data_IF_013328078071
#
_entry.id   IF_013328078071
#
_cell.length_a   1.000
_cell.length_b   1.000
_cell.length_c   1.000
_cell.angle_alpha   90.00
_cell.angle_beta   90.00
_cell.angle_gamma   90.00
#
_symmetry.space_group_name_H-M   'P 1'
#
loop_
_entity.id
_entity.type
_entity.pdbx_description
1 polymer ?
#
# COMPACT_ATOMS: atom_id res chain seq x y z
N UNK A 1 3.42 51.18 20.33
CA UNK A 1 4.71 51.59 20.14
C UNK A 1 4.53 50.82 18.52
N UNK A 2 5.56 51.35 17.50
CA UNK A 2 6.15 51.18 16.37
C UNK A 2 6.87 49.37 16.47
N UNK A 3 6.85 48.57 15.62
CA UNK A 3 7.36 47.46 15.61
C UNK A 3 8.36 47.38 14.52
N UNK A 4 9.53 47.26 14.72
CA UNK A 4 10.89 47.48 13.72
C UNK A 4 11.24 45.78 13.48
N UNK A 5 11.27 45.69 12.15
CA UNK A 5 12.36 44.19 11.68
C UNK A 5 12.65 44.34 10.40
N UNK A 6 13.46 43.26 10.11
CA UNK A 6 14.22 43.24 8.57
C UNK A 6 13.65 42.18 7.57
N UNK A 7 13.55 42.59 6.29
CA UNK A 7 12.52 41.80 5.47
C UNK A 7 14.39 40.81 4.76
N UNK A 8 14.18 40.30 4.02
CA UNK A 8 15.36 38.77 3.74
C UNK A 8 15.94 39.35 2.78
N UNK A 9 15.27 40.90 2.10
CA UNK A 9 16.51 41.34 1.54
C UNK A 9 17.30 42.54 2.17
N UNK A 10 17.09 42.23 3.29
CA UNK A 10 17.73 43.67 4.08
C UNK A 10 17.45 44.73 4.71
N UNK A 11 16.19 45.31 3.51
CA UNK A 11 15.92 46.57 4.02
C UNK A 11 14.57 46.17 5.56
N UNK A 12 15.00 47.43 6.08
CA UNK A 12 14.46 47.37 7.47
C UNK A 12 12.83 48.38 7.18
N UNK A 13 11.83 47.65 8.17
CA UNK A 13 10.48 48.14 7.96
C UNK A 13 10.10 48.76 9.62
N UNK A 14 9.42 49.94 9.39
CA UNK A 14 9.17 50.38 10.82
C UNK A 14 7.52 50.47 10.68
N UNK A 15 6.50 49.58 11.48
CA UNK A 15 4.97 49.86 11.35
C UNK A 15 4.54 49.56 12.64
N UNK A 16 3.34 50.45 12.72
CA UNK A 16 2.04 50.55 13.83
C UNK A 16 2.15 49.51 14.62
N UNK A 17 2.18 49.63 15.74
CA UNK A 17 1.49 47.93 16.43
C UNK A 17 0.20 47.32 15.63
N UNK A 18 -0.77 48.03 14.97
CA UNK A 18 -1.84 47.88 14.73
C UNK A 18 -2.06 46.69 13.19
N UNK A 19 -0.83 46.82 13.20
CA UNK A 19 -0.25 45.90 11.58
C UNK A 19 0.61 44.49 12.26
N UNK A 20 0.57 44.24 13.19
CA UNK A 20 1.08 43.24 14.06
C UNK A 20 0.27 42.05 13.33
N UNK A 21 0.87 40.59 13.21
CA UNK A 21 0.66 39.64 12.72
C UNK A 21 0.11 39.86 10.88
N UNK A 22 0.11 41.02 10.45
CA UNK A 22 -0.87 41.29 8.80
C UNK A 22 0.14 41.02 7.66
N UNK A 23 0.05 40.37 6.26
CA UNK A 23 0.87 40.40 5.46
C UNK A 23 0.96 41.68 4.81
N UNK A 24 2.30 42.11 3.87
CA UNK A 24 2.03 43.06 3.47
C UNK A 24 3.30 42.59 1.76
N UNK A 25 3.36 43.35 1.12
CA UNK A 25 4.36 43.44 0.16
C UNK A 25 5.52 44.06 0.51
N UNK A 26 6.68 43.43 0.37
CA UNK A 26 8.09 44.33 0.38
C UNK A 26 7.80 45.35 -0.64
N UNK A 27 8.65 46.79 -0.46
CA UNK A 27 8.85 47.80 -1.44
C UNK A 27 10.31 47.41 -2.20
N UNK A 28 10.97 46.45 -1.84
CA UNK A 28 12.17 46.37 -2.23
C UNK A 28 12.53 45.24 -3.42
N UNK A 29 12.30 43.65 -2.64
CA UNK A 29 11.64 42.76 -3.95
C UNK A 29 10.76 42.13 -3.79
N UNK A 30 9.52 42.92 -3.68
CA UNK A 30 8.13 42.88 -4.05
C UNK A 30 7.45 41.20 -3.28
N UNK A 31 8.46 40.29 -2.49
CA UNK A 31 7.98 39.41 -1.71
C UNK A 31 7.26 39.41 -0.81
N UNK A 32 6.16 38.57 -0.38
CA UNK A 32 4.96 39.08 0.68
C UNK A 32 6.05 38.06 2.29
N UNK A 33 5.69 39.58 2.80
CA UNK A 33 6.20 39.43 3.92
C UNK A 33 5.03 40.21 5.11
N UNK A 34 5.59 38.72 6.54
CA UNK A 34 4.56 39.10 7.85
C UNK A 34 5.09 39.74 8.56
N UNK A 35 4.38 41.00 9.54
CA UNK A 35 4.39 41.69 10.62
C UNK A 35 4.72 40.64 11.85
N UNK A 36 5.84 40.68 12.43
CA UNK A 36 6.10 39.64 13.49
C UNK A 36 5.15 40.36 14.43
N UNK A 37 4.17 39.46 14.91
CA UNK A 37 3.42 39.58 16.32
C UNK A 37 4.40 39.49 17.47
N UNK A 38 4.03 40.68 18.59
CA UNK A 38 4.31 40.15 20.12
C UNK A 38 3.59 39.65 20.71
N UNK A 39 4.41 37.98 20.14
CA UNK A 39 3.61 37.13 20.91
C UNK A 39 2.88 37.33 22.72
N UNK A 40 1.64 37.18 22.90
CA UNK A 40 1.05 36.21 23.99
C UNK A 40 2.16 35.38 24.18
N UNK A 41 3.18 35.48 25.25
CA UNK A 41 3.17 34.74 25.99
C UNK A 41 2.66 33.01 26.09
N UNK A 42 3.28 32.33 24.80
CA UNK A 42 2.35 30.85 24.86
C UNK A 42 2.53 30.10 26.43
N UNK A 43 1.78 30.06 26.86
CA UNK A 43 1.53 29.38 28.35
C UNK A 43 2.29 28.12 28.21
N UNK A 44 3.67 28.23 28.98
CA UNK A 44 4.39 26.81 29.24
C UNK A 44 3.36 25.87 30.10
N UNK A 45 2.73 25.03 29.01
CA UNK A 45 2.24 24.00 30.04
C UNK A 45 3.00 23.55 30.73
N UNK A 46 2.00 23.91 32.10
CA UNK A 46 2.73 23.56 33.27
C UNK A 46 3.25 21.85 33.26
N UNK A 47 3.86 21.20 33.31
CA UNK A 47 4.25 19.97 34.32
C UNK A 47 3.51 20.03 35.61
N UNK A 48 2.17 18.94 35.46
CA UNK A 48 1.88 18.49 36.40
C UNK A 48 1.16 17.03 36.97
N UNK A 49 1.76 16.35 37.54
CA UNK A 49 1.88 15.47 38.48
C UNK A 49 1.90 14.05 37.50
N UNK A 50 2.32 13.16 37.89
CA UNK A 50 2.14 11.51 37.22
C UNK A 50 0.72 11.12 37.11
N UNK A 51 0.34 10.78 36.01
CA UNK A 51 -1.10 9.92 36.11
C UNK A 51 -0.82 8.88 35.18
N UNK A 52 -1.05 7.81 36.32
CA UNK A 52 -0.88 6.42 36.14
C UNK A 52 -1.64 5.62 35.27
N UNK A 53 -0.84 5.27 34.38
CA UNK A 53 -1.98 4.41 32.92
C UNK A 53 -3.22 3.66 33.04
N UNK A 54 -3.12 3.09 34.01
CA UNK A 54 -4.36 2.06 34.72
C UNK A 54 -5.63 2.50 35.59
N UNK A 55 -5.76 3.56 34.93
CA UNK A 55 -7.33 4.69 35.71
C UNK A 55 -8.59 4.75 34.54
N UNK A 56 -9.04 3.26 34.00
CA UNK A 56 -10.02 3.65 33.02
C UNK A 56 -11.22 4.66 33.66
N UNK A 57 -11.45 5.64 33.44
CA UNK A 57 -12.78 6.56 33.49
C UNK A 57 -13.67 6.11 32.88
N UNK A 58 -14.56 5.48 33.16
CA UNK A 58 -15.70 5.11 32.39
C UNK A 58 -16.70 6.08 32.22
N UNK A 59 -16.10 7.34 31.60
CA UNK A 59 -17.09 8.82 31.78
C UNK A 59 -18.30 8.70 30.01
N UNK A 60 -19.64 8.14 30.41
CA UNK A 60 -20.75 8.66 29.79
C UNK A 60 -20.52 10.02 29.66
N UNK A 61 -20.81 10.23 28.03
CA UNK A 61 -20.56 11.40 27.50
C UNK A 61 -22.09 11.49 26.81
N UNK A 62 -22.90 12.40 28.23
CA UNK A 62 -24.29 12.58 27.54
C UNK A 62 -24.30 13.82 26.71
N UNK A 63 -24.73 13.72 25.36
CA UNK A 63 -25.66 14.69 24.81
C UNK A 63 -24.61 15.85 23.67
N UNK A 64 -24.44 15.80 22.45
CA UNK A 64 -24.68 16.27 21.44
C UNK A 64 -25.23 17.63 21.43
N UNK A 65 -24.85 18.78 21.30
CA UNK A 65 -25.07 19.81 20.26
C UNK A 65 -24.76 19.73 19.19
N UNK A 66 -25.88 19.57 18.14
CA UNK A 66 -25.13 19.84 16.44
C UNK A 66 -24.30 21.01 16.26
N UNK A 67 -23.32 21.12 15.61
CA UNK A 67 -22.47 21.96 15.12
C UNK A 67 -23.18 22.58 13.97
N UNK A 68 -23.91 23.58 13.83
CA UNK A 68 -24.70 23.65 12.10
C UNK A 68 -23.08 23.99 11.02
N UNK A 69 -23.24 23.29 10.36
CA UNK A 69 -22.64 23.50 9.18
C UNK A 69 -22.49 24.76 8.03
N UNK A 70 -22.08 25.19 7.42
CA UNK A 70 -22.41 26.80 6.62
C UNK A 70 -22.99 26.37 5.45
N UNK A 71 -24.02 26.97 4.93
CA UNK A 71 -25.23 26.86 3.84
C UNK A 71 -24.07 27.04 2.51
N UNK A 72 -24.17 25.65 1.86
CA UNK A 72 -23.83 25.22 0.52
C UNK A 72 -24.33 26.06 -0.45
N UNK A 73 -23.62 26.76 -1.33
CA UNK A 73 -24.18 27.95 -2.13
C UNK A 73 -24.33 26.76 -3.36
N UNK A 74 -26.13 27.02 -3.74
CA UNK A 74 -26.64 26.71 -5.10
C UNK A 74 -26.31 27.50 -6.76
N UNK A 75 -25.72 27.05 -6.95
CA UNK A 75 -25.49 27.47 -8.45
C UNK A 75 -26.73 26.66 -9.41
N UNK A 76 -27.49 27.85 -9.22
CA UNK A 76 -28.40 27.23 -10.92
C UNK A 76 -28.20 27.49 -11.94
N UNK A 77 -28.45 26.87 -12.98
CA UNK A 77 -28.15 27.18 -14.29
C UNK A 77 -28.65 26.31 -15.50
N UNK A 78 -29.98 26.40 -15.36
CA UNK A 78 -31.09 25.95 -16.41
C UNK A 78 -30.75 26.07 -17.72
N UNK A 79 -30.62 25.01 -18.65
CA UNK A 79 -31.33 24.81 -19.92
C UNK A 79 -31.39 23.71 -21.11
N UNK A 80 -32.42 23.16 -21.19
CA UNK A 80 -33.12 21.92 -21.73
C UNK A 80 -33.00 21.69 -22.98
N UNK A 81 -33.57 20.72 -24.32
CA UNK A 81 -33.15 20.00 -24.89
C UNK A 81 -33.21 19.93 -25.78
N UNK A 82 -32.57 18.77 -27.25
CA UNK A 82 -32.73 18.34 -28.26
C UNK A 82 -32.62 17.26 -28.74
N UNK A 83 -33.25 16.40 -28.96
CA UNK A 83 -33.72 15.12 -30.17
C UNK A 83 -32.90 15.08 -31.47
N UNK A 84 -32.69 13.46 -31.45
CA UNK A 84 -33.08 13.06 -32.46
C UNK A 84 -32.17 11.45 -32.50
N UNK A 85 -32.99 10.43 -32.11
CA UNK A 85 -34.06 10.13 -33.59
C UNK A 85 -32.99 9.03 -34.92
N UNK A 86 -33.31 7.72 -35.50
CA UNK A 86 -32.97 7.59 -36.97
C UNK A 86 -32.18 7.16 -37.58
N UNK A 87 -31.25 6.29 -38.03
CA UNK A 87 -32.19 5.35 -38.65
C UNK A 87 -31.43 3.88 -38.85
N UNK A 88 -31.93 2.77 -38.64
CA UNK A 88 -31.21 1.68 -39.44
C UNK A 88 -31.97 1.27 -40.76
N UNK A 89 -31.42 0.18 -41.56
CA UNK A 89 -31.81 -0.29 -42.82
C UNK A 89 -30.64 -0.44 -44.41
N UNK A 90 -31.22 -1.13 -45.30
CA UNK A 90 -31.37 -2.92 -44.78
C UNK A 90 -30.13 -3.28 -45.88
N UNK A 91 -29.95 -4.70 -45.45
CA UNK A 91 -29.63 -5.60 -46.17
C UNK A 91 -30.04 -5.20 -48.34
N UNK A 92 -29.08 -5.78 -48.90
CA UNK A 92 -29.44 -5.92 -50.28
C UNK A 92 -29.47 -7.37 -50.81
N UNK A 93 -30.47 -7.71 -50.83
CA UNK A 93 -30.05 -9.28 -51.21
C UNK A 93 -30.47 -9.53 -53.01
N UNK A 94 -29.10 -10.01 -53.46
CA UNK A 94 -29.10 -10.89 -54.46
C UNK A 94 -28.68 -12.00 -54.85
N UNK A 95 -29.84 -12.45 -55.65
CA UNK A 95 -29.72 -13.73 -55.53
C UNK A 95 -29.04 -14.31 -57.17
N UNK A 96 -28.00 -14.76 -57.81
CA UNK A 96 -27.47 -15.91 -58.85
C UNK A 96 -26.86 -16.53 -58.34
N UNK A 97 -26.72 -17.60 -58.19
CA UNK A 97 -27.09 -18.75 -58.86
C UNK A 97 -26.27 -20.15 -59.27
N UNK A 98 -27.12 -20.90 -58.54
CA UNK A 98 -27.08 -22.48 -58.61
C UNK A 98 -25.93 -23.27 -59.51
N UNK A 99 -24.81 -22.57 -59.93
CA UNK A 99 -23.62 -23.49 -60.12
C UNK A 99 -22.52 -23.46 -59.57
N UNK A 100 -22.52 -23.52 -58.13
CA UNK A 100 -21.22 -23.64 -57.18
C UNK A 100 -21.51 -24.68 -56.50
N UNK A 101 -22.77 -25.74 -56.37
CA UNK A 101 -23.20 -26.47 -55.65
C UNK A 101 -22.36 -28.07 -55.29
N UNK A 102 -21.80 -28.26 -56.51
CA UNK A 102 -21.28 -29.67 -56.59
C UNK A 102 -19.59 -29.57 -56.65
N UNK A 103 -19.08 -28.59 -57.06
CA UNK A 103 -17.21 -28.28 -56.77
C UNK A 103 -16.98 -27.80 -55.48
N UNK A 104 -17.94 -27.15 -54.55
CA UNK A 104 -17.45 -26.84 -53.03
C UNK A 104 -17.45 -28.40 -52.44
N UNK A 105 -18.35 -28.78 -52.42
CA UNK A 105 -18.34 -30.26 -51.46
C UNK A 105 -16.84 -30.92 -51.49
N UNK A 106 -16.69 -31.34 -52.72
CA UNK A 106 -15.39 -31.80 -53.40
C UNK A 106 -14.48 -31.17 -52.24
N UNK A 107 -14.28 -29.85 -52.49
CA UNK A 107 -12.89 -28.42 -51.97
C UNK A 107 -12.73 -28.71 -50.27
N UNK A 108 -13.94 -28.98 -49.84
CA UNK A 108 -14.37 -28.77 -48.44
C UNK A 108 -14.16 -30.43 -47.92
N UNK A 109 -14.11 -31.74 -49.27
CA UNK A 109 -14.04 -32.74 -48.05
C UNK A 109 -12.67 -33.19 -48.45
N UNK A 110 -11.63 -32.75 -49.25
CA UNK A 110 -9.98 -32.99 -49.50
C UNK A 110 -9.68 -31.52 -48.75
N UNK A 111 -9.92 -30.61 -48.77
CA UNK A 111 -9.72 -29.58 -47.70
C UNK A 111 -9.83 -29.76 -46.41
N UNK A 112 -11.30 -30.07 -46.30
CA UNK A 112 -11.75 -30.28 -44.40
C UNK A 112 -10.96 -30.80 -43.85
N UNK A 113 -10.75 -32.21 -44.37
CA UNK A 113 -9.38 -33.50 -44.09
C UNK A 113 -8.47 -32.57 -43.55
N UNK A 114 -7.81 -32.09 -44.17
CA UNK A 114 -6.06 -31.89 -44.87
C UNK A 114 -5.91 -30.46 -44.03
N UNK A 115 -7.57 -29.55 -43.69
CA UNK A 115 -7.33 -28.22 -43.56
C UNK A 115 -7.75 -28.54 -41.47
N UNK A 116 -8.45 -29.73 -41.60
CA UNK A 116 -8.78 -29.91 -39.97
C UNK A 116 -7.79 -30.20 -39.13
N UNK A 117 -6.53 -31.28 -39.53
CA UNK A 117 -5.15 -31.50 -39.04
C UNK A 117 -3.80 -30.54 -39.45
N UNK A 118 -4.04 -29.73 -40.42
CA UNK A 118 -3.07 -28.42 -40.18
C UNK A 118 -3.59 -27.19 -39.21
N UNK A 119 -5.22 -27.30 -38.71
CA UNK A 119 -5.62 -26.33 -37.79
C UNK A 119 -5.54 -26.91 -36.23
N UNK A 120 -5.55 -28.10 -35.98
CA UNK A 120 -4.78 -29.15 -35.30
C UNK A 120 -3.92 -28.93 -34.73
N UNK A 121 -2.62 -28.54 -35.51
CA UNK A 121 -1.12 -28.77 -35.54
C UNK A 121 -0.75 -27.02 -35.52
N UNK A 122 -1.87 -26.30 -35.89
CA UNK A 122 -1.58 -24.47 -35.26
C UNK A 122 -2.07 -24.76 -34.30
N UNK A 123 -2.59 -25.53 -33.14
CA UNK A 123 -2.85 -25.32 -31.70
C UNK A 123 -2.39 -26.31 -30.59
N UNK A 124 -1.23 -27.23 -30.80
CA UNK A 124 -0.41 -27.95 -30.96
C UNK A 124 0.66 -27.18 -30.35
N UNK A 125 0.43 -26.83 -28.73
CA UNK A 125 1.69 -26.72 -27.94
C UNK A 125 1.95 -25.28 -27.92
N UNK A 126 1.49 -24.45 -27.77
CA UNK A 126 1.93 -22.89 -26.70
C UNK A 126 2.89 -24.47 -25.86
N UNK A 127 4.12 -24.47 -25.97
CA UNK A 127 5.03 -25.22 -24.89
C UNK A 127 4.70 -23.98 -23.61
N UNK A 128 5.15 -24.33 -22.34
CA UNK A 128 4.86 -24.01 -21.30
C UNK A 128 6.52 -22.85 -21.17
N UNK A 129 5.46 -21.66 -21.34
CA UNK A 129 6.42 -20.37 -21.35
C UNK A 129 7.67 -20.95 -20.55
N UNK A 130 8.82 -21.27 -21.33
CA UNK A 130 10.35 -21.50 -20.41
C UNK A 130 10.12 -20.59 -19.49
N UNK A 131 10.56 -21.03 -17.99
CA UNK A 131 10.95 -20.10 -17.07
C UNK A 131 11.98 -19.00 -17.39
N UNK A 132 10.78 -17.77 -16.92
CA UNK A 132 11.67 -16.18 -17.37
C UNK A 132 13.26 -16.97 -16.25
N UNK A 133 14.16 -16.58 -16.54
CA UNK A 133 15.67 -16.12 -16.21
C UNK A 133 15.68 -15.58 -15.67
N UNK A 134 15.10 -15.04 -14.09
CA UNK A 134 15.33 -14.03 -13.77
C UNK A 134 16.61 -14.04 -12.85
N UNK A 135 17.08 -12.75 -13.00
CA UNK A 135 18.88 -12.51 -12.25
C UNK A 135 18.44 -11.98 -10.98
N UNK A 136 19.08 -12.63 -10.13
CA UNK A 136 19.06 -11.93 -8.87
C UNK A 136 20.14 -11.23 -8.06
N UNK A 137 19.90 -9.76 -7.93
CA UNK A 137 20.89 -9.45 -7.44
C UNK A 137 20.95 -9.12 -5.70
N UNK A 138 21.76 -8.69 -4.69
CA UNK A 138 21.48 -9.53 -3.27
C UNK A 138 21.95 -8.06 -2.61
N UNK A 139 21.14 -7.24 -2.07
CA UNK A 139 21.05 -6.28 -0.98
C UNK A 139 21.36 -6.60 0.47
N UNK A 140 22.51 -5.96 1.05
CA UNK A 140 23.15 -6.19 2.22
C UNK A 140 22.81 -4.97 2.77
N UNK A 141 21.69 -4.98 4.06
CA UNK A 141 21.54 -3.25 4.27
C UNK A 141 22.53 -3.07 5.71
N UNK A 142 23.33 -2.48 5.79
CA UNK A 142 24.81 -2.24 6.98
C UNK A 142 23.75 -2.06 8.43
N UNK A 143 22.91 -1.19 8.70
CA UNK A 143 21.76 -0.02 9.47
C UNK A 143 20.87 -0.84 10.00
N UNK A 144 20.50 -2.11 8.96
CA UNK A 144 19.44 -3.17 9.23
C UNK A 144 19.48 -3.57 9.92
N UNK A 145 20.78 -4.98 9.93
CA UNK A 145 21.34 -5.84 9.97
C UNK A 145 20.46 -7.15 8.65
N UNK A 146 19.90 -6.63 7.62
CA UNK A 146 19.14 -7.51 6.98
C UNK A 146 19.83 -7.70 5.36
N UNK A 147 20.00 -9.11 4.97
CA UNK A 147 19.87 -9.16 3.15
C UNK A 147 18.88 -9.30 2.37
N UNK A 148 18.42 -8.98 1.70
CA UNK A 148 17.90 -9.52 0.10
C UNK A 148 17.83 -9.76 -1.13
N UNK A 149 17.84 -10.77 -1.55
CA UNK A 149 17.19 -10.88 -3.31
C UNK A 149 16.39 -10.16 -3.41
N UNK A 150 16.79 -9.97 -4.99
CA UNK A 150 15.91 -9.52 -5.76
C UNK A 150 16.19 -9.00 -6.90
N UNK A 151 15.52 -9.03 -7.79
CA UNK A 151 15.09 -9.38 -9.55
C UNK A 151 16.43 -7.83 -9.50
N UNK A 152 16.99 -8.07 -10.65
CA UNK A 152 18.13 -7.12 -10.56
C UNK A 152 17.75 -6.33 -11.68
N UNK A 153 16.33 -5.96 -12.36
CA UNK A 153 16.26 -5.60 -13.56
C UNK A 153 15.13 -4.61 -12.46
N UNK A 154 14.48 -4.63 -11.31
CA UNK A 154 13.72 -3.56 -10.78
C UNK A 154 14.40 -2.80 -9.82
N UNK A 155 13.52 -1.53 -10.08
CA UNK A 155 14.01 -0.80 -9.38
C UNK A 155 14.36 -0.73 -7.66
N UNK A 156 15.33 -0.23 -7.42
CA UNK A 156 15.40 -0.37 -5.47
C UNK A 156 15.66 1.06 -5.22
N UNK A 157 15.15 0.74 -3.58
CA UNK A 157 15.28 1.88 -2.67
C UNK A 157 15.17 1.17 -1.33
N UNK A 158 16.34 2.17 -0.84
CA UNK A 158 16.90 1.97 0.86
C UNK A 158 17.19 3.06 1.17
N UNK A 159 16.72 2.95 2.88
CA UNK A 159 17.03 4.16 3.59
C UNK A 159 16.74 3.79 5.32
N UNK A 160 16.96 4.88 5.71
CA UNK A 160 16.20 4.60 7.10
C UNK A 160 17.74 4.11 8.36
N UNK A 161 17.41 3.17 9.56
CA UNK A 161 18.54 2.63 9.97
C UNK A 161 19.22 4.06 11.20
N UNK A 162 19.25 5.21 10.49
CA UNK A 162 19.76 6.57 11.53
C UNK A 162 19.09 7.58 11.45
N UNK A 163 19.08 8.28 12.46
CA UNK A 163 17.89 9.23 13.32
C UNK A 163 16.76 9.28 13.63
N UNK A 164 16.32 7.95 13.80
CA UNK A 164 14.94 7.20 14.39
C UNK A 164 14.13 7.21 13.36
N UNK A 165 14.41 7.00 11.77
CA UNK A 165 14.28 6.36 10.90
C UNK A 165 14.42 4.47 11.04
N UNK A 166 12.99 4.17 10.87
CA UNK A 166 13.35 2.49 10.51
C UNK A 166 14.22 2.24 9.75
N UNK A 167 14.93 1.37 8.97
CA UNK A 167 15.33 0.60 8.17
C UNK A 167 14.31 0.22 6.96
N UNK A 168 14.75 0.12 5.95
CA UNK A 168 13.41 -0.20 5.00
C UNK A 168 14.18 -0.57 3.74
N UNK A 169 13.77 -1.35 2.71
CA UNK A 169 14.14 -1.47 1.09
C UNK A 169 12.60 -1.80 0.67
N UNK A 170 12.74 -1.28 -0.29
CA UNK A 170 11.71 -1.44 -1.77
C UNK A 170 11.90 -1.91 -2.96
N UNK A 171 11.33 -2.51 -3.73
CA UNK A 171 11.76 -3.40 -5.02
C UNK A 171 10.42 -2.90 -6.13
N UNK A 172 10.26 -2.50 -7.29
CA UNK A 172 9.43 -2.00 -8.19
C UNK A 172 9.85 -2.41 -9.11
N UNK A 173 9.25 -2.65 -10.82
CA UNK A 173 9.03 -3.37 -12.17
C UNK A 173 7.88 -2.16 -12.31
N UNK A 174 7.50 -1.70 -11.28
CA UNK A 174 5.80 -0.59 -12.15
C UNK A 174 4.45 -1.57 -11.66
N UNK A 175 5.07 -3.15 -11.75
CA UNK A 175 3.60 -3.97 -11.62
C UNK A 175 3.50 -4.42 -10.30
N UNK A 176 4.49 -5.41 -9.98
CA UNK A 176 4.74 -5.59 -8.67
C UNK A 176 5.95 -4.54 -7.27
N UNK A 177 5.65 -5.19 -6.64
CA UNK A 177 5.99 -4.26 -5.48
C UNK A 177 6.40 -5.33 -3.94
N UNK A 178 7.80 -4.87 -3.56
CA UNK A 178 8.46 -5.52 -2.77
C UNK A 178 8.93 -4.70 -1.39
N UNK A 179 8.54 -4.92 -0.19
CA UNK A 179 9.42 -4.18 0.68
C UNK A 179 9.28 -4.95 1.70
N UNK A 180 10.74 -4.38 2.85
CA UNK A 180 10.88 -4.74 3.25
C UNK A 180 11.14 -3.60 4.56
N UNK A 181 9.91 -3.58 5.56
CA UNK A 181 10.71 -2.28 6.65
C UNK A 181 10.33 -2.80 8.11
N UNK A 182 11.31 -1.64 8.77
CA UNK A 182 11.48 -2.53 10.38
C UNK A 182 9.99 -1.41 10.71
N UNK A 183 9.55 -2.23 11.78
CA UNK A 183 8.40 -2.09 12.48
C UNK A 183 8.26 -1.67 14.00
N UNK A 184 8.57 -0.40 14.38
CA UNK A 184 8.89 -0.19 15.72
C UNK A 184 7.93 -0.62 16.78
N UNK A 185 6.75 -0.69 16.42
CA UNK A 185 5.45 -0.95 17.10
C UNK A 185 4.88 -2.57 17.41
N UNK A 186 5.80 -3.29 16.41
CA UNK A 186 5.68 -4.63 16.34
C UNK A 186 6.44 -5.35 17.47
N UNK A 187 7.76 -4.46 17.72
CA UNK A 187 8.77 -4.89 19.16
C UNK A 187 8.22 -4.56 20.52
N UNK A 188 7.28 -3.76 20.47
CA UNK A 188 6.29 -3.75 21.60
C UNK A 188 5.19 -4.62 21.64
N UNK A 189 4.61 -5.03 20.94
CA UNK A 189 3.14 -6.25 20.55
C UNK A 189 3.97 -7.42 20.93
N UNK A 190 5.17 -7.89 20.66
CA UNK A 190 5.68 -9.06 20.47
C UNK A 190 6.15 -9.43 22.07
N UNK A 191 7.11 -8.44 22.90
CA UNK A 191 6.99 -8.50 24.11
C UNK A 191 5.76 -8.68 24.87
N UNK A 192 4.22 -7.91 24.31
CA UNK A 192 3.32 -8.29 25.17
C UNK A 192 2.69 -9.93 25.15
N UNK A 193 3.15 -10.00 23.64
CA UNK A 193 2.29 -11.28 23.36
C UNK A 193 2.80 -12.21 24.05
N UNK A 194 4.16 -12.25 24.05
CA UNK A 194 4.71 -13.73 24.99
C UNK A 194 4.90 -13.45 26.76
N UNK A 195 3.57 -11.91 27.12
CA UNK A 195 3.57 -12.33 28.81
C UNK A 195 2.14 -13.35 28.68
N UNK A 196 1.87 -14.55 29.29
CA UNK A 196 1.04 -14.78 29.93
C UNK A 196 -0.59 -14.15 29.96
N UNK A 197 -1.35 -14.17 29.11
CA UNK A 197 -2.30 -13.59 29.05
C UNK A 197 -3.37 -12.99 30.33
N UNK A 198 -2.87 -12.03 31.60
CA UNK A 198 -3.70 -11.77 32.33
C UNK A 198 -4.07 -12.63 33.55
N UNK A 199 -4.38 -13.81 33.01
CA UNK A 199 -4.95 -14.78 33.82
C UNK A 199 -4.01 -15.52 34.95
N UNK A 200 -4.69 -15.93 36.33
CA UNK A 200 -3.67 -16.67 36.96
C UNK A 200 -2.66 -17.54 36.83
N UNK A 201 -1.57 -17.79 37.05
CA UNK A 201 -0.93 -18.50 36.31
C UNK A 201 -1.24 -20.30 36.68
N UNK A 202 -2.14 -21.19 35.88
CA UNK A 202 -2.74 -22.11 36.65
C UNK A 202 -1.36 -23.52 36.38
N UNK A 203 -1.09 -23.75 37.56
CA UNK A 203 0.17 -25.06 37.55
C UNK A 203 -0.02 -25.82 37.09
N UNK A 204 0.17 -26.42 36.02
CA UNK A 204 -0.02 -27.25 34.78
C UNK A 204 -0.66 -27.00 33.65
N UNK A 205 -0.90 -26.04 33.29
CA UNK A 205 -1.65 -25.88 31.83
C UNK A 205 -0.03 -25.43 30.79
N UNK A 206 -0.57 -26.61 30.15
CA UNK A 206 0.18 -26.71 28.83
C UNK A 206 -0.44 -24.97 28.35
N UNK A 207 0.15 -24.14 27.89
CA UNK A 207 -0.06 -22.94 26.95
C UNK A 207 0.63 -23.13 25.81
N UNK A 208 -0.02 -23.61 24.42
CA UNK A 208 0.87 -23.81 23.59
C UNK A 208 1.11 -22.11 22.97
N UNK A 209 2.30 -22.63 23.04
CA UNK A 209 3.53 -21.28 22.80
C UNK A 209 3.51 -20.76 21.60
N UNK A 210 2.55 -20.38 21.08
CA UNK A 210 2.27 -19.45 19.70
C UNK A 210 3.74 -18.98 19.80
N UNK A 211 4.15 -19.07 18.19
CA UNK A 211 5.11 -18.39 17.88
C UNK A 211 4.92 -16.90 17.81
N UNK A 212 5.69 -16.01 18.73
CA UNK A 212 5.61 -14.39 18.67
C UNK A 212 5.13 -13.93 17.81
N UNK A 213 5.96 -14.27 16.40
CA UNK A 213 5.50 -14.03 14.77
C UNK A 213 4.32 -13.62 14.49
N UNK A 214 3.26 -15.15 15.06
CA UNK A 214 1.54 -15.26 14.46
C UNK A 214 1.48 -14.12 14.83
N UNK A 215 0.73 -14.26 16.57
CA UNK A 215 0.46 -13.31 16.91
C UNK A 215 0.69 -11.50 16.65
N UNK A 216 1.70 -11.14 16.57
CA UNK A 216 2.12 -9.86 16.11
C UNK A 216 1.25 -9.31 14.37
N UNK A 217 1.74 -10.67 14.21
CA UNK A 217 0.87 -10.68 12.51
C UNK A 217 -0.38 -10.75 12.74
N UNK A 218 -1.24 -11.15 13.19
CA UNK A 218 -2.81 -11.50 13.84
C UNK A 218 -2.80 -10.20 13.70
N UNK A 219 -2.24 -9.24 15.07
CA UNK A 219 -2.29 -8.21 15.53
C UNK A 219 -2.38 -6.45 14.50
N UNK A 220 -1.22 -6.71 13.80
CA UNK A 220 -1.06 -6.17 12.24
C UNK A 220 -2.22 -6.33 11.45
N UNK A 221 -2.77 -7.42 10.89
CA UNK A 221 -3.39 -7.46 10.41
C UNK A 221 -4.56 -6.87 10.41
N UNK A 222 -5.23 -6.79 11.82
CA UNK A 222 -6.79 -6.31 12.33
C UNK A 222 -6.23 -4.57 12.24
N UNK A 223 -4.99 -4.34 12.66
CA UNK A 223 -5.09 -2.48 13.10
C UNK A 223 -4.30 -1.58 12.40
N UNK A 224 -3.92 -2.66 11.02
CA UNK A 224 -2.90 -1.64 10.10
C UNK A 224 -3.53 -2.28 8.92
N UNK A 225 -3.63 -3.73 8.30
CA UNK A 225 -3.60 -3.78 6.98
C UNK A 225 -5.76 -3.95 6.67
N UNK A 226 -6.49 -4.38 7.51
CA UNK A 226 -7.67 -4.06 7.01
C UNK A 226 -8.09 -2.56 7.69
N UNK A 227 -7.48 -1.99 7.56
CA UNK A 227 -7.34 -0.05 7.23
C UNK A 227 -7.41 0.43 6.06
N UNK A 228 -5.84 -0.40 5.93
CA UNK A 228 -4.88 0.27 4.90
C UNK A 228 -5.71 -0.39 2.89
N UNK A 229 -6.43 -1.78 3.05
CA UNK A 229 -7.02 -2.83 2.46
C UNK A 229 -8.59 -2.42 2.26
N UNK A 230 -9.37 -2.14 1.10
CA UNK A 230 -10.28 -2.50 1.18
C UNK A 230 -10.36 -3.66 0.72
N UNK A 231 -11.45 -4.63 1.49
CA UNK A 231 -12.13 -6.12 1.45
C UNK A 231 -10.88 -6.75 1.26
N UNK A 232 -9.94 -6.69 2.36
CA UNK A 232 -8.96 -7.40 3.01
C UNK A 232 -9.39 -8.25 3.46
N UNK A 233 -8.67 -9.58 2.68
CA UNK A 233 -9.08 -10.99 3.27
C UNK A 233 -7.60 -11.53 3.29
N UNK A 234 -7.13 -12.57 3.94
CA UNK A 234 -6.72 -12.77 4.93
C UNK A 234 -6.22 -14.18 5.00
N UNK A 235 -5.62 -15.30 4.11
CA UNK A 235 -5.43 -16.80 4.73
C UNK A 235 -4.85 -16.80 5.66
N UNK A 236 -5.26 -17.71 6.58
CA UNK A 236 -4.57 -18.44 7.68
C UNK A 236 -3.00 -18.83 7.12
N UNK A 237 -1.95 -18.02 8.05
CA UNK A 237 -0.42 -17.90 7.74
C UNK A 237 0.04 -19.11 8.37
N UNK A 238 1.03 -19.20 8.41
CA UNK A 238 1.89 -20.36 8.69
C UNK A 238 3.31 -20.01 8.97
N UNK A 239 4.02 -21.31 9.71
CA UNK A 239 5.49 -20.73 9.90
C UNK A 239 6.23 -20.98 8.78
N UNK A 240 7.35 -19.92 8.62
CA UNK A 240 7.96 -19.86 7.50
C UNK A 240 9.52 -19.51 8.10
N UNK A 241 10.57 -20.40 7.65
CA UNK A 241 11.70 -20.53 8.27
C UNK A 241 12.80 -20.12 6.90
N UNK A 242 13.49 -19.01 7.35
CA UNK A 242 14.18 -18.09 6.33
C UNK A 242 15.31 -17.61 7.02
N UNK A 243 16.45 -17.62 6.65
CA UNK A 243 17.62 -17.61 7.16
C UNK A 243 17.88 -16.50 8.03
N UNK A 244 16.94 -15.57 7.84
CA UNK A 244 17.03 -14.16 9.48
C UNK A 244 16.18 -14.84 10.78
N UNK A 245 15.72 -15.91 10.59
CA UNK A 245 15.07 -16.36 11.24
C UNK A 245 13.33 -16.89 11.49
N UNK A 246 12.90 -17.50 12.07
CA UNK A 246 11.46 -17.95 11.97
C UNK A 246 10.41 -16.78 11.67
N UNK A 247 9.67 -17.20 10.68
CA UNK A 247 8.38 -15.75 10.90
C UNK A 247 7.41 -16.58 10.54
N UNK A 248 6.38 -15.57 9.89
CA UNK A 248 5.29 -16.01 9.94
C UNK A 248 4.32 -15.22 8.91
N UNK A 249 4.68 -16.45 7.48
CA UNK A 249 3.96 -15.93 6.51
C UNK A 249 2.32 -16.09 5.88
N UNK A 250 1.65 -15.34 5.81
CA UNK A 250 0.55 -15.02 5.11
C UNK A 250 0.24 -14.94 3.80
N UNK A 251 -0.97 -15.04 2.97
CA UNK A 251 -1.22 -14.67 1.73
C UNK A 251 -2.64 -13.45 2.06
N UNK A 252 -2.76 -12.34 1.37
CA UNK A 252 -3.63 -11.37 1.69
C UNK A 252 -4.13 -11.09 0.08
N UNK A 253 -5.34 -10.60 -0.06
CA UNK A 253 -6.24 -9.97 -0.96
C UNK A 253 -6.95 -8.88 -0.53
N UNK A 254 -6.68 -7.92 -1.34
CA UNK A 254 -7.66 -6.57 -1.26
C UNK A 254 -7.22 -5.42 -1.86
N UNK A 255 -7.69 -4.57 -1.88
CA UNK A 255 -7.97 -2.93 -2.75
C UNK A 255 -7.42 -2.06 -1.97
N UNK A 256 -6.08 -2.09 -2.60
CA UNK A 256 -5.44 -0.62 -2.21
C UNK A 256 -5.97 0.55 -2.94
N UNK A 257 -6.27 1.80 -2.25
CA UNK A 257 -7.01 3.36 -2.86
C UNK A 257 -7.78 2.83 -3.53
N UNK A 258 -7.75 4.09 -4.50
CA UNK A 258 -8.83 3.43 -5.67
C UNK A 258 -8.43 2.67 -6.70
N UNK A 259 -7.13 1.43 -6.11
CA UNK A 259 -6.77 0.75 -7.24
C UNK A 259 -7.39 -0.44 -7.24
N UNK A 260 -6.93 -1.49 -8.63
CA UNK A 260 -7.32 -2.85 -8.55
C UNK A 260 -6.67 -3.58 -7.38
N UNK A 261 -7.62 -5.09 -7.18
CA UNK A 261 -7.76 -6.16 -6.20
C UNK A 261 -5.98 -6.34 -6.66
N UNK A 262 -5.47 -6.46 -5.64
CA UNK A 262 -3.91 -6.99 -5.20
C UNK A 262 -3.68 -8.30 -4.67
N UNK A 263 -3.23 -9.08 -4.68
CA UNK A 263 -2.70 -10.41 -4.03
C UNK A 263 -1.32 -10.73 -4.01
N UNK A 264 -1.24 -10.43 -2.47
CA UNK A 264 0.19 -10.42 -1.69
C UNK A 264 0.38 -11.46 -0.68
N UNK A 265 2.18 -11.42 -0.95
CA UNK A 265 2.72 -12.24 0.58
C UNK A 265 2.98 -11.50 1.86
N UNK A 266 2.76 -11.67 2.82
CA UNK A 266 2.75 -10.92 4.24
C UNK A 266 3.81 -11.64 4.85
N UNK A 267 5.55 -11.42 5.19
CA UNK A 267 5.93 -12.24 6.19
C UNK A 267 6.51 -11.39 6.82
N UNK A 268 5.70 -11.91 8.69
CA UNK A 268 6.52 -11.18 9.64
C UNK A 268 7.89 -12.01 10.40
N UNK A 269 8.82 -11.25 10.84
CA UNK A 269 9.99 -11.63 11.04
C UNK A 269 10.28 -10.86 12.06
N UNK A 270 10.39 -11.68 13.43
CA UNK A 270 10.47 -11.17 15.11
C UNK A 270 11.85 -11.32 15.01
N UNK A 271 13.11 -10.45 15.35
CA UNK A 271 14.40 -10.44 15.92
C UNK A 271 14.58 -9.98 17.24
N UNK A 272 15.79 -9.65 18.04
CA UNK A 272 16.04 -9.60 18.76
C UNK A 272 15.49 -7.98 19.22
N UNK A 273 16.22 -7.12 18.11
CA UNK A 273 16.21 -5.71 18.01
C UNK A 273 15.21 -5.07 16.84
N UNK A 274 14.63 -6.12 15.90
CA UNK A 274 14.13 -5.68 15.20
C UNK A 274 12.92 -6.59 14.78
N UNK A 275 11.89 -5.78 14.78
CA UNK A 275 11.07 -6.79 13.97
C UNK A 275 10.30 -6.22 12.32
N UNK A 276 10.66 -7.25 11.55
CA UNK A 276 10.93 -7.10 10.00
C UNK A 276 8.77 -7.45 9.65
N UNK A 277 8.59 -6.29 8.69
CA UNK A 277 7.41 -6.67 7.82
C UNK A 277 7.64 -6.77 6.25
N UNK A 278 7.18 -7.68 5.46
CA UNK A 278 7.82 -8.17 4.29
C UNK A 278 6.73 -8.37 3.76
N UNK A 279 6.43 -7.50 2.58
CA UNK A 279 5.35 -7.47 1.51
C UNK A 279 5.56 -7.71 0.58
N UNK A 280 5.27 -8.71 0.05
CA UNK A 280 5.59 -8.49 -1.56
C UNK A 280 3.93 -8.91 -2.39
N UNK A 281 3.54 -7.82 -3.35
CA UNK A 281 1.95 -7.47 -3.89
C UNK A 281 2.63 -7.58 -4.81
N UNK A 282 1.80 -8.03 -6.11
CA UNK A 282 0.60 -7.80 -7.39
C UNK A 282 -0.19 -7.32 -7.76
N UNK A 283 -1.14 -6.87 -9.27
CA UNK A 283 -2.85 -7.06 -9.07
C UNK A 283 -2.46 -8.34 -9.34
N UNK A 284 -4.02 -8.97 -8.81
CA UNK A 284 -4.08 -10.27 -8.87
C UNK A 284 -4.13 -11.42 -10.17
N UNK A 285 -4.34 -10.58 -11.06
CA UNK A 285 -4.31 -10.86 -12.65
C UNK A 285 -3.02 -11.72 -13.03
N UNK A 286 -1.80 -10.89 -12.55
CA UNK A 286 -0.14 -11.61 -12.55
C UNK A 286 0.08 -12.17 -11.72
N UNK A 287 -0.59 -12.65 -10.71
CA UNK A 287 -0.06 -13.43 -9.51
C UNK A 287 1.25 -15.17 -9.78
N UNK A 288 0.72 -15.48 -11.22
CA UNK A 288 0.98 -16.49 -11.61
C UNK A 288 2.62 -16.82 -11.91
N UNK A 289 2.69 -15.15 -12.42
CA UNK A 289 4.32 -14.46 -12.88
C UNK A 289 4.52 -14.17 -11.94
N UNK A 290 4.71 -13.89 -10.55
CA UNK A 290 5.05 -13.27 -9.43
C UNK A 290 5.19 -13.86 -8.43
N UNK A 291 4.17 -15.05 -8.45
CA UNK A 291 4.42 -16.07 -6.90
C UNK A 291 6.05 -16.81 -6.71
N UNK A 292 6.63 -17.18 -7.94
CA UNK A 292 7.65 -17.93 -7.69
C UNK A 292 9.26 -16.55 -7.47
N UNK A 293 8.82 -15.58 -7.97
CA UNK A 293 9.85 -14.83 -8.01
C UNK A 293 9.78 -13.82 -6.24
N UNK A 294 8.31 -13.86 -6.01
CA UNK A 294 8.20 -13.66 -4.11
C UNK A 294 9.13 -14.46 -3.42
N UNK A 295 8.24 -16.01 -3.46
CA UNK A 295 9.03 -16.71 -3.10
C UNK A 295 10.21 -16.84 -2.92
N UNK A 296 11.03 -17.13 -3.56
CA UNK A 296 12.39 -16.74 -3.99
C UNK A 296 12.82 -15.65 -3.10
N UNK A 297 12.34 -14.15 -3.22
CA UNK A 297 13.15 -13.12 -2.56
C UNK A 297 12.85 -13.49 -1.11
N UNK A 298 11.45 -14.32 -0.74
CA UNK A 298 11.10 -14.58 0.74
C UNK A 298 11.75 -15.22 1.48
N UNK A 299 12.65 -16.59 0.22
CA UNK A 299 13.56 -17.41 1.17
C UNK A 299 14.78 -16.93 1.03
N UNK A 300 14.73 -15.77 0.44
CA UNK A 300 16.64 -14.86 0.68
C UNK A 300 17.04 -14.45 2.26
N UNK A 301 15.63 -14.36 2.70
CA UNK A 301 16.23 -13.20 3.89
C UNK A 301 16.53 -13.79 4.50
N UNK A 302 17.85 -12.80 4.81
CA UNK A 302 19.24 -13.16 5.80
C UNK A 302 19.64 -11.90 6.75
N UNK A 303 20.40 -12.04 7.49
CA UNK A 303 20.96 -11.31 8.60
C UNK A 303 22.34 -10.49 7.50
#
# INVERSE_FOLDING_TARGET
MPIAFKCSCGKAYKVPDNAAGKKFKCKACEKPLQVPAPGTKKAKKKVAAEHDPFSMDFGLEDDAAPVALPPRRKKGGESTPKKKKSGASPKTESKKGLYIGIGVVAFLLVGGVGGFFAVQSMNAGAAPAAPVQVQYSTLKHELGGFSIKYPSDWEMKEGGGSGGRPPYASFEDGTAYISIRHNPKGASIGSMASLPSGGPIIPGEQVEEEPPAKSVHEFMAETVYSIDFKDFEELPGKEFKVPYGIGWLSEFTGTEGFGSKKKAYRLTLTGTNFQYNVICKCPSHKWDNYEAIFMEVIKSIGR
#
